data_IF_417927850977
#
_entry.id   IF_417927850977
#
_cell.length_a   1.000
_cell.length_b   1.000
_cell.length_c   1.000
_cell.angle_alpha   90.00
_cell.angle_beta   90.00
_cell.angle_gamma   90.00
#
_symmetry.space_group_name_H-M   'P 1'
#
loop_
_entity.id
_entity.type
_entity.pdbx_description
1 polymer ?
#
# COMPACT_ATOMS: atom_id res chain seq x y z
N UNK A 1 -1.14 -3.88 -19.21
CA UNK A 1 -2.11 -4.05 -18.05
C UNK A 1 -1.30 -4.41 -16.83
N UNK A 2 -1.16 -5.76 -17.03
CA UNK A 2 0.56 -6.40 -15.96
C UNK A 2 1.16 -4.99 -15.49
N UNK A 3 1.75 -4.33 -16.26
CA UNK A 3 3.15 -2.93 -16.05
C UNK A 3 2.74 -2.39 -15.15
N UNK A 4 1.30 -1.70 -15.37
CA UNK A 4 0.46 -0.65 -14.71
C UNK A 4 -0.11 -1.35 -13.20
N UNK A 5 -0.46 -2.53 -13.17
CA UNK A 5 -0.54 -2.85 -11.44
C UNK A 5 0.91 -3.06 -11.09
N UNK A 6 1.74 -3.64 -11.72
CA UNK A 6 2.58 -3.97 -10.84
C UNK A 6 3.47 -2.49 -10.89
N UNK A 7 3.54 -1.50 -11.22
CA UNK A 7 3.72 0.18 -11.01
C UNK A 7 3.46 0.63 -9.61
N UNK A 8 1.63 -0.01 -9.62
CA UNK A 8 1.01 0.38 -8.13
C UNK A 8 1.52 -0.29 -7.11
N UNK A 9 1.44 -1.53 -7.31
CA UNK A 9 1.82 -2.73 -6.00
C UNK A 9 3.80 -2.10 -5.62
N UNK A 10 4.36 -2.05 -6.51
CA UNK A 10 5.67 -1.28 -6.18
C UNK A 10 5.82 0.04 -5.48
N UNK A 11 4.78 0.80 -5.44
CA UNK A 11 4.41 1.95 -4.63
C UNK A 11 3.97 1.94 -3.45
N UNK A 12 3.82 0.92 -3.12
CA UNK A 12 3.05 0.63 -2.17
C UNK A 12 1.69 0.57 -1.99
N UNK A 13 0.70 1.11 -3.21
CA UNK A 13 -0.68 0.82 -3.31
C UNK A 13 -0.83 -0.58 -3.22
N UNK A 14 -1.74 -0.75 -2.56
CA UNK A 14 -3.12 -2.10 -3.20
C UNK A 14 -3.59 -1.59 -4.22
N UNK A 15 -3.77 -2.42 -5.68
CA UNK A 15 -4.50 -2.26 -6.55
C UNK A 15 -5.87 -3.32 -6.93
N UNK A 16 -6.65 -3.34 -7.22
CA UNK A 16 -7.33 -4.20 -7.60
C UNK A 16 -8.28 -4.04 -8.64
N UNK A 17 -8.01 -5.03 -9.31
CA UNK A 17 -8.83 -5.35 -10.89
C UNK A 17 -10.08 -5.14 -10.87
N UNK A 18 -10.86 -4.14 -11.54
CA UNK A 18 -12.53 -4.05 -11.85
C UNK A 18 -12.70 -5.18 -13.08
N UNK A 19 -13.78 -5.63 -13.33
CA UNK A 19 -14.42 -6.20 -14.39
C UNK A 19 -16.01 -6.72 -14.59
N UNK A 20 -16.22 -7.24 -15.50
CA UNK A 20 -17.52 -8.15 -15.80
C UNK A 20 -17.67 -8.62 -17.00
N UNK A 21 -18.29 -9.15 -17.29
CA UNK A 21 -18.68 -10.10 -18.40
C UNK A 21 -17.10 -10.64 -18.73
N UNK A 22 -16.59 -11.27 -18.02
CA UNK A 22 -15.34 -11.89 -18.06
C UNK A 22 -14.11 -10.68 -18.60
N UNK A 23 -13.80 -9.68 -19.10
CA UNK A 23 -13.35 -8.14 -19.03
C UNK A 23 -13.02 -7.39 -18.19
N UNK A 24 -11.60 -6.92 -18.04
CA UNK A 24 -11.60 -6.40 -17.17
C UNK A 24 -11.47 -4.72 -18.02
N UNK A 25 -12.15 -4.35 -16.95
CA UNK A 25 -12.77 -2.79 -17.22
C UNK A 25 -12.24 -1.75 -16.23
N UNK A 26 -11.01 -1.53 -15.75
CA UNK A 26 -10.03 -0.83 -15.09
C UNK A 26 -9.03 -1.63 -13.64
N UNK A 27 -8.92 -0.80 -13.13
CA UNK A 27 -7.75 -0.98 -11.79
C UNK A 27 -8.50 0.46 -10.82
N UNK A 28 -8.89 -0.12 -9.61
CA UNK A 28 -9.28 1.04 -8.43
C UNK A 28 -7.60 0.67 -7.83
N UNK A 29 -7.06 1.70 -7.13
CA UNK A 29 -5.83 1.65 -6.87
C UNK A 29 -6.46 2.32 -4.75
N UNK A 30 -6.17 2.03 -3.69
CA UNK A 30 -6.24 1.97 -2.05
C UNK A 30 -5.08 2.71 -1.78
N UNK A 31 -5.11 3.57 -1.37
CA UNK A 31 -3.78 4.13 -0.54
C UNK A 31 -4.13 3.97 0.49
N UNK A 32 -3.45 3.25 2.07
CA UNK A 32 -3.57 3.45 3.06
C UNK A 32 -3.03 4.93 3.93
N UNK A 33 -4.16 5.64 4.52
CA UNK A 33 -3.55 6.45 4.75
C UNK A 33 -3.01 6.22 6.58
N UNK A 34 -2.05 6.16 6.87
CA UNK A 34 -1.05 6.73 8.36
C UNK A 34 -1.56 7.57 9.25
N UNK A 35 -1.95 6.79 10.43
CA UNK A 35 -2.36 8.49 10.87
C UNK A 35 -0.46 9.19 11.11
N UNK A 36 -0.89 10.99 11.00
CA UNK A 36 0.25 11.74 10.81
C UNK A 36 1.15 11.56 12.08
N UNK A 37 1.16 10.97 13.10
CA UNK A 37 2.12 10.55 14.02
C UNK A 37 2.55 9.28 13.94
N UNK A 38 2.47 8.14 13.15
CA UNK A 38 2.48 7.00 13.14
C UNK A 38 4.43 6.42 12.81
N UNK A 39 4.67 7.32 11.52
CA UNK A 39 6.15 7.29 11.50
C UNK A 39 6.89 7.45 12.63
N UNK A 40 6.42 8.36 13.54
CA UNK A 40 7.29 9.69 14.95
C UNK A 40 6.99 8.73 15.63
N UNK A 41 5.94 7.82 15.78
CA UNK A 41 5.99 6.50 16.76
C UNK A 41 6.96 5.38 16.74
N UNK A 42 6.45 4.92 15.13
CA UNK A 42 7.32 3.61 15.45
C UNK A 42 9.18 3.98 15.15
N UNK A 43 9.83 5.32 14.67
CA UNK A 43 11.37 5.56 15.15
C UNK A 43 11.25 5.43 16.37
N UNK A 44 10.61 6.04 17.71
CA UNK A 44 11.00 5.69 18.92
C UNK A 44 10.65 4.83 19.78
N UNK A 45 9.86 3.55 19.07
CA UNK A 45 9.63 2.60 19.21
C UNK A 45 11.07 1.90 19.12
N UNK A 46 11.55 2.04 17.55
CA UNK A 46 13.35 1.67 17.26
C UNK A 46 14.23 1.71 18.30
N UNK A 47 14.34 2.94 18.39
CA UNK A 47 14.95 3.84 19.49
C UNK A 47 15.30 3.03 20.98
N UNK A 48 14.33 2.69 21.28
CA UNK A 48 13.64 1.87 22.20
C UNK A 48 13.83 0.58 22.87
N UNK A 49 14.60 -0.20 21.00
CA UNK A 49 14.91 -1.41 20.91
C UNK A 49 13.64 -2.07 20.81
N UNK A 50 12.58 -1.93 20.16
CA UNK A 50 11.55 -2.54 19.42
C UNK A 50 11.79 -2.71 18.46
N UNK A 51 12.75 -3.43 17.53
CA UNK A 51 12.67 -3.75 16.15
C UNK A 51 11.42 -4.19 15.34
N UNK A 52 10.18 -4.32 15.77
CA UNK A 52 9.19 -4.75 14.90
C UNK A 52 8.28 -4.47 14.94
N UNK A 53 8.34 -2.70 14.89
CA UNK A 53 6.80 -1.92 14.71
C UNK A 53 7.58 -1.35 13.45
N UNK A 54 6.73 -2.28 12.07
CA UNK A 54 6.72 -2.23 10.97
C UNK A 54 8.16 -2.03 10.42
#
# INVERSE_FOLDING_TARGET
>A
MSERLENLENSGHTAVCVGWKKKVKGILFLDDQLLSDAPATVNELKHLGFEHCC
#
